data_IF_074470216949
#
_entry.id   IF_074470216949
#
_cell.length_a   1.000
_cell.length_b   1.000
_cell.length_c   1.000
_cell.angle_alpha   90.00
_cell.angle_beta   90.00
_cell.angle_gamma   90.00
#
_symmetry.space_group_name_H-M   'P 1'
#
loop_
_entity.id
_entity.type
_entity.pdbx_description
1 polymer ?
#
# COMPACT_ATOMS: atom_id res chain seq x y z
N UNK A 1 -77.41 -67.71 -21.02
CA UNK A 1 -76.67 -67.21 -19.93
C UNK A 1 -78.30 -67.06 -19.29
N UNK A 2 -78.55 -67.25 -18.21
CA UNK A 2 -79.83 -66.60 -17.47
C UNK A 2 -79.75 -65.68 -16.97
N UNK A 3 -80.89 -64.70 -17.09
CA UNK A 3 -80.86 -63.35 -16.59
C UNK A 3 -80.17 -62.78 -15.47
N UNK A 4 -80.37 -63.96 -14.28
CA UNK A 4 -79.49 -64.02 -12.93
C UNK A 4 -77.84 -64.40 -13.21
N UNK A 5 -77.18 -65.01 -14.11
CA UNK A 5 -75.72 -64.67 -14.22
C UNK A 5 -75.01 -63.32 -14.48
N UNK A 6 -75.83 -62.80 -15.64
CA UNK A 6 -75.54 -61.54 -16.24
C UNK A 6 -75.42 -60.30 -15.37
N UNK A 7 -77.06 -60.52 -14.42
CA UNK A 7 -76.75 -59.43 -13.11
C UNK A 7 -75.89 -59.90 -12.24
N UNK A 8 -75.26 -60.73 -11.91
CA UNK A 8 -74.02 -61.34 -10.87
C UNK A 8 -72.77 -60.72 -11.58
N UNK A 9 -72.71 -60.88 -12.67
CA UNK A 9 -71.37 -60.65 -13.85
C UNK A 9 -71.25 -59.68 -13.38
N UNK A 10 -72.41 -58.51 -14.16
CA UNK A 10 -72.10 -56.99 -14.15
C UNK A 10 -72.13 -56.04 -12.93
N UNK A 11 -72.14 -57.24 -12.13
CA UNK A 11 -71.61 -56.19 -10.41
C UNK A 11 -70.85 -56.44 -9.78
N UNK A 12 -70.36 -57.77 -10.45
CA UNK A 12 -68.93 -58.09 -10.12
C UNK A 12 -68.03 -57.67 -10.70
N UNK A 13 -68.38 -56.79 -12.03
CA UNK A 13 -67.02 -56.43 -12.51
C UNK A 13 -67.41 -54.65 -12.65
N UNK A 14 -68.43 -53.96 -11.89
CA UNK A 14 -68.70 -52.65 -11.87
C UNK A 14 -67.76 -53.04 -10.20
N UNK A 15 -67.55 -53.58 -9.38
CA UNK A 15 -66.99 -53.90 -8.33
C UNK A 15 -65.87 -53.69 -8.31
N UNK A 16 -65.53 -54.34 -9.10
CA UNK A 16 -63.76 -54.50 -9.96
C UNK A 16 -63.40 -53.53 -10.81
N UNK A 17 -63.84 -52.76 -11.22
CA UNK A 17 -63.71 -51.76 -11.96
C UNK A 17 -63.93 -50.40 -11.06
N UNK A 18 -64.65 -49.93 -9.92
CA UNK A 18 -64.69 -49.20 -8.48
C UNK A 18 -63.21 -49.99 -8.27
N UNK A 19 -63.00 -50.45 -7.59
CA UNK A 19 -61.61 -51.16 -7.00
C UNK A 19 -60.81 -50.98 -7.77
N UNK A 20 -60.49 -50.96 -9.07
CA UNK A 20 -59.50 -50.69 -9.63
C UNK A 20 -59.02 -48.97 -9.89
N UNK A 21 -60.06 -48.07 -10.10
CA UNK A 21 -60.40 -46.60 -10.31
C UNK A 21 -59.85 -46.17 -8.49
N UNK A 22 -60.44 -46.90 -7.54
CA UNK A 22 -59.72 -46.14 -6.53
C UNK A 22 -57.92 -46.55 -6.52
N UNK A 23 -57.60 -48.08 -6.86
CA UNK A 23 -56.65 -48.15 -6.64
C UNK A 23 -55.79 -47.39 -7.38
N UNK A 24 -56.00 -46.92 -8.60
CA UNK A 24 -55.12 -46.28 -9.52
C UNK A 24 -55.31 -44.81 -9.02
N UNK A 25 -56.45 -43.67 -8.27
CA UNK A 25 -56.21 -42.66 -7.62
C UNK A 25 -55.38 -42.98 -6.35
N UNK A 26 -55.22 -44.07 -5.73
CA UNK A 26 -54.34 -44.18 -4.12
C UNK A 26 -52.73 -43.68 -5.07
N UNK A 27 -52.99 -44.92 -6.22
CA UNK A 27 -51.12 -44.87 -6.88
C UNK A 27 -50.65 -43.58 -6.93
N UNK A 28 -51.77 -42.58 -8.05
CA UNK A 28 -51.30 -41.45 -8.67
C UNK A 28 -51.16 -40.31 -7.50
N UNK A 29 -52.46 -40.41 -5.83
CA UNK A 29 -51.60 -39.54 -4.69
C UNK A 29 -50.57 -39.70 -3.84
N UNK A 30 -49.88 -41.08 -4.09
CA UNK A 30 -48.66 -41.49 -3.40
C UNK A 30 -47.40 -41.28 -4.49
N UNK A 31 -47.28 -40.71 -5.54
CA UNK A 31 -46.73 -40.15 -6.56
C UNK A 31 -46.70 -38.89 -6.25
N UNK A 32 -47.43 -38.37 -6.40
CA UNK A 32 -47.46 -36.83 -6.14
C UNK A 32 -46.94 -36.04 -5.01
N UNK A 33 -46.98 -37.51 -3.60
CA UNK A 33 -46.35 -37.05 -2.80
C UNK A 33 -45.20 -37.23 -2.53
N UNK A 34 -44.24 -38.48 -2.89
CA UNK A 34 -43.00 -38.81 -3.29
C UNK A 34 -42.23 -37.58 -4.20
N UNK A 35 -42.85 -36.95 -5.26
CA UNK A 35 -42.70 -36.20 -6.23
C UNK A 35 -42.19 -34.21 -5.81
N UNK A 36 -42.97 -34.46 -4.65
CA UNK A 36 -43.05 -33.13 -3.32
C UNK A 36 -42.43 -33.25 -2.25
N UNK A 37 -42.00 -34.18 -2.19
CA UNK A 37 -40.72 -35.02 -0.82
C UNK A 37 -39.43 -34.43 -1.78
N UNK A 38 -39.13 -35.02 -2.91
CA UNK A 38 -38.29 -35.00 -3.76
C UNK A 38 -37.88 -33.42 -3.97
N UNK A 39 -38.72 -32.86 -4.43
CA UNK A 39 -38.58 -31.55 -4.76
C UNK A 39 -38.04 -30.62 -3.29
N UNK A 40 -38.56 -31.33 -2.27
CA UNK A 40 -38.68 -30.47 -0.82
C UNK A 40 -37.01 -30.42 -0.84
N UNK A 41 -36.70 -32.10 -0.98
CA UNK A 41 -35.07 -32.33 -0.74
C UNK A 41 -34.50 -31.51 -1.69
N UNK A 42 -34.74 -31.49 -2.66
CA UNK A 42 -33.63 -30.12 -3.92
C UNK A 42 -33.61 -29.16 -3.10
N UNK A 43 -34.63 -28.53 -2.90
CA UNK A 43 -34.39 -27.19 -2.17
C UNK A 43 -33.78 -26.64 -1.25
N UNK A 44 -33.95 -28.30 -0.25
CA UNK A 44 -32.98 -27.52 0.91
C UNK A 44 -31.64 -28.41 0.64
N UNK A 45 -31.29 -28.64 -0.37
CA UNK A 45 -29.40 -28.76 -0.93
C UNK A 45 -29.23 -27.97 -1.40
N UNK A 46 -30.14 -27.02 -2.37
CA UNK A 46 -29.97 -25.85 -3.25
C UNK A 46 -29.62 -24.64 -1.97
N UNK A 47 -30.38 -24.35 -0.99
CA UNK A 47 -30.11 -23.67 0.16
C UNK A 47 -29.04 -23.51 0.69
N UNK A 48 -28.53 -24.87 1.16
CA UNK A 48 -27.37 -25.65 2.02
C UNK A 48 -26.15 -25.44 1.17
N UNK A 49 -26.10 -25.13 -0.48
CA UNK A 49 -25.02 -24.96 -1.43
C UNK A 49 -24.88 -23.50 -1.43
N UNK A 50 -26.50 -22.56 -1.33
CA UNK A 50 -25.90 -21.20 -1.24
C UNK A 50 -25.45 -20.59 -0.10
N UNK A 51 -25.75 -21.48 1.18
CA UNK A 51 -24.85 -20.97 2.34
C UNK A 51 -23.76 -21.37 2.39
N UNK A 52 -23.00 -22.54 1.71
CA UNK A 52 -22.16 -22.29 1.61
C UNK A 52 -21.24 -21.94 0.86
N UNK A 53 -21.80 -21.47 0.03
CA UNK A 53 -20.72 -20.21 -1.16
C UNK A 53 -20.77 -18.98 -0.46
N UNK A 54 -21.61 -18.05 0.20
CA UNK A 54 -21.68 -16.96 0.90
C UNK A 54 -20.66 -17.25 2.01
N UNK A 55 -20.42 -18.60 2.72
CA UNK A 55 -19.56 -18.77 3.86
C UNK A 55 -18.25 -18.64 2.94
N UNK A 56 -18.11 -19.73 1.70
CA UNK A 56 -16.63 -19.27 1.06
C UNK A 56 -16.22 -18.01 0.65
N UNK A 57 -17.28 -17.17 0.05
CA UNK A 57 -16.69 -15.61 -0.38
C UNK A 57 -16.45 -14.97 1.13
N UNK A 58 -17.41 -14.83 2.29
CA UNK A 58 -17.20 -14.49 3.96
C UNK A 58 -15.68 -14.65 4.43
N UNK A 59 -14.86 -16.09 3.92
CA UNK A 59 -13.75 -16.31 4.42
C UNK A 59 -12.89 -15.92 3.98
N UNK A 60 -12.89 -15.83 2.12
CA UNK A 60 -12.08 -15.17 1.32
C UNK A 60 -11.57 -13.62 1.38
N UNK A 61 -12.74 -13.12 1.66
CA UNK A 61 -12.54 -11.58 1.40
C UNK A 61 -12.03 -11.48 3.16
N UNK A 62 -12.51 -12.28 4.53
CA UNK A 62 -11.54 -12.14 5.53
C UNK A 62 -10.23 -12.39 5.74
N UNK A 63 -9.73 -13.18 5.11
CA UNK A 63 -8.39 -13.54 4.41
C UNK A 63 -7.55 -12.56 3.89
N UNK A 64 -8.28 -11.98 2.50
CA UNK A 64 -7.55 -10.65 2.27
C UNK A 64 -7.48 -9.77 3.38
N UNK A 65 -8.75 -9.28 3.98
CA UNK A 65 -8.43 -8.50 4.93
C UNK A 65 -7.20 -8.47 6.18
N UNK A 66 -7.12 -9.49 6.22
CA UNK A 66 -5.89 -10.22 7.54
C UNK A 66 -4.49 -9.93 6.15
N UNK A 67 -4.61 -10.16 5.20
CA UNK A 67 -3.18 -10.18 4.28
C UNK A 67 -2.75 -8.33 3.98
N UNK A 68 -4.21 -7.85 3.88
CA UNK A 68 -3.91 -6.71 3.51
C UNK A 68 -3.33 -5.77 5.13
N UNK A 69 -4.06 -6.46 6.37
CA UNK A 69 -3.46 -5.80 7.79
C UNK A 69 -2.14 -6.06 7.97
N UNK A 70 -1.62 -7.84 7.62
CA UNK A 70 -0.74 -7.66 7.62
C UNK A 70 0.61 -6.86 6.87
N UNK A 71 0.27 -6.72 5.81
CA UNK A 71 1.28 -5.97 4.72
C UNK A 71 1.53 -4.38 5.20
N UNK A 72 0.00 -3.93 6.02
CA UNK A 72 0.31 -2.38 6.54
C UNK A 72 1.11 -2.36 7.41
N UNK A 73 1.06 -3.81 8.90
CA UNK A 73 1.83 -3.61 9.59
C UNK A 73 3.31 -3.82 9.57
N UNK A 74 3.58 -4.88 8.54
CA UNK A 74 5.25 -4.76 7.58
C UNK A 74 5.67 -3.60 7.79
N UNK A 75 4.64 -2.81 6.88
CA UNK A 75 5.55 -1.03 6.32
C UNK A 75 5.48 -0.35 7.65
N UNK A 76 4.52 -0.48 8.28
CA UNK A 76 5.01 0.35 9.98
C UNK A 76 5.91 -0.13 10.73
N UNK A 77 5.84 -1.50 10.95
CA UNK A 77 7.34 -1.96 11.56
C UNK A 77 8.50 -1.69 11.00
N UNK A 78 8.78 -1.63 9.79
CA UNK A 78 9.84 -1.21 8.86
C UNK A 78 10.28 0.46 9.02
N UNK A 79 8.83 1.13 8.72
CA UNK A 79 9.44 2.54 9.56
C UNK A 79 9.83 3.14 10.39
N UNK A 80 9.15 2.15 11.61
CA UNK A 80 9.86 2.33 13.11
C UNK A 80 10.92 1.79 12.96
N UNK A 81 11.86 0.64 12.54
CA UNK A 81 12.86 0.76 12.75
C UNK A 81 13.60 1.69 12.29
N UNK A 82 13.73 2.08 10.81
CA UNK A 82 14.70 3.45 10.05
C UNK A 82 14.39 4.70 11.11
N UNK A 83 13.15 5.12 12.35
CA UNK A 83 13.53 6.05 12.77
C UNK A 83 14.07 5.86 13.64
N UNK A 84 14.03 4.04 14.89
CA UNK A 84 14.58 3.53 15.66
C UNK A 84 16.50 4.21 15.51
N UNK A 85 16.92 4.28 14.38
CA UNK A 85 17.99 3.76 13.23
C UNK A 85 18.69 5.29 13.45
N UNK A 86 17.52 6.34 12.93
CA UNK A 86 17.91 7.72 12.91
C UNK A 86 17.74 7.92 14.57
N UNK A 87 17.55 7.87 15.05
CA UNK A 87 17.33 8.18 16.58
C UNK A 87 18.84 8.07 17.39
N UNK A 88 19.11 6.47 17.31
CA UNK A 88 20.47 6.28 17.78
C UNK A 88 21.92 6.61 17.11
N UNK A 89 21.41 7.22 16.04
CA UNK A 89 22.71 8.36 15.06
C UNK A 89 22.78 9.31 16.00
N UNK A 90 21.77 10.08 16.15
CA UNK A 90 21.48 11.48 16.69
C UNK A 90 21.88 11.44 18.49
N UNK A 91 21.72 10.40 18.84
CA UNK A 91 22.05 9.98 20.34
C UNK A 91 23.99 10.03 20.31
N UNK A 92 24.39 9.27 19.55
CA UNK A 92 25.85 8.79 19.58
C UNK A 92 26.68 9.79 19.02
N UNK A 93 25.95 11.43 18.28
CA UNK A 93 27.12 12.55 17.87
C UNK A 93 27.06 13.67 18.36
N UNK A 94 27.47 14.64 19.35
CA UNK A 94 27.20 15.55 20.18
C UNK A 94 28.02 16.86 19.65
N UNK A 95 28.87 16.81 18.39
CA UNK A 95 29.55 17.78 17.88
C UNK A 95 29.34 18.08 16.38
N UNK A 96 29.37 18.96 16.36
CA UNK A 96 28.89 19.46 14.66
C UNK A 96 29.96 18.94 13.66
N UNK A 97 31.12 19.09 14.21
CA UNK A 97 32.71 18.67 13.09
C UNK A 97 32.63 17.04 12.84
N UNK A 98 31.66 16.25 14.00
CA UNK A 98 31.12 14.81 13.53
C UNK A 98 30.18 14.73 12.71
N UNK A 99 29.11 15.50 12.33
CA UNK A 99 28.19 15.67 11.53
C UNK A 99 28.83 16.63 10.37
N UNK A 100 30.09 17.08 10.28
CA UNK A 100 30.16 17.80 9.01
C UNK A 100 31.32 16.58 8.17
N UNK A 101 31.52 15.53 8.83
CA UNK A 101 32.07 14.81 8.23
C UNK A 101 30.94 13.80 8.00
N UNK A 102 30.35 13.24 8.42
CA UNK A 102 28.72 12.30 8.26
C UNK A 102 28.19 12.79 7.01
N UNK A 103 27.85 14.05 6.40
CA UNK A 103 27.53 15.11 5.75
C UNK A 103 28.15 14.50 4.40
N UNK A 104 29.17 14.30 3.99
CA UNK A 104 30.68 13.24 3.68
C UNK A 104 29.83 11.91 3.16
N UNK A 105 29.20 11.08 4.09
CA UNK A 105 29.25 9.70 3.62
C UNK A 105 28.72 9.04 3.10
N UNK A 106 29.03 7.52 2.66
CA UNK A 106 28.16 6.78 1.56
C UNK A 106 26.92 7.04 1.74
N UNK A 107 26.22 6.75 2.88
CA UNK A 107 25.12 6.16 3.31
C UNK A 107 23.99 7.65 3.38
N UNK A 108 23.08 7.69 2.35
CA UNK A 108 21.92 8.56 2.05
C UNK A 108 21.27 9.02 3.45
N UNK A 109 21.26 8.33 4.72
CA UNK A 109 20.43 8.67 6.16
C UNK A 109 21.30 8.85 6.56
N UNK A 110 23.00 8.74 6.70
CA UNK A 110 23.75 9.46 7.71
C UNK A 110 23.61 10.78 7.02
N UNK A 111 23.68 11.57 5.60
CA UNK A 111 24.27 12.78 4.59
C UNK A 111 22.92 13.89 4.91
N UNK A 112 21.53 12.71 5.07
CA UNK A 112 20.60 13.44 5.27
C UNK A 112 20.42 14.11 6.56
N UNK A 113 20.85 13.25 7.68
CA UNK A 113 20.63 13.62 9.36
C UNK A 113 21.52 15.04 9.07
N UNK A 114 23.03 14.49 8.96
CA UNK A 114 23.73 15.36 9.40
C UNK A 114 23.67 16.90 8.19
N UNK A 115 22.81 16.86 7.25
CA UNK A 115 22.03 18.42 6.62
C UNK A 115 21.30 18.86 7.43
N UNK A 116 20.25 18.31 7.88
CA UNK A 116 19.24 18.62 9.05
C UNK A 116 19.77 19.52 9.97
N UNK A 117 20.84 18.45 10.90
CA UNK A 117 21.59 19.12 12.34
C UNK A 117 22.16 20.10 11.94
N UNK A 118 23.23 19.76 10.87
CA UNK A 118 24.07 21.35 10.96
C UNK A 118 23.41 22.99 10.09
N UNK A 119 22.10 22.43 9.56
CA UNK A 119 21.18 23.27 9.19
C UNK A 119 20.22 23.76 10.41
N UNK A 120 20.46 23.64 11.77
CA UNK A 120 19.62 24.16 12.87
C UNK A 120 20.51 25.46 13.13
N UNK A 121 19.89 26.46 13.75
CA UNK A 121 20.47 27.64 14.23
C UNK A 121 21.21 27.40 15.31
N UNK A 122 21.55 26.56 15.91
CA UNK A 122 22.35 26.37 17.24
C UNK A 122 23.74 25.66 16.70
N UNK A 123 23.90 25.29 15.61
CA UNK A 123 25.08 24.70 15.02
C UNK A 123 26.30 25.85 14.48
N UNK A 124 27.51 25.59 15.55
CA UNK A 124 28.63 26.02 15.02
C UNK A 124 28.35 26.61 13.32
N UNK A 125 27.88 27.66 12.76
CA UNK A 125 28.08 28.87 11.89
C UNK A 125 29.28 27.92 10.83
N UNK A 126 30.36 28.20 11.36
CA UNK A 126 31.40 28.54 10.48
C UNK A 126 31.71 26.86 10.28
N UNK A 127 31.57 25.96 10.68
CA UNK A 127 31.76 24.50 10.38
C UNK A 127 30.20 23.81 9.37
N UNK A 128 29.36 24.16 9.85
CA UNK A 128 27.85 23.84 9.08
C UNK A 128 28.32 24.66 7.76
N UNK A 129 28.38 25.64 7.31
CA UNK A 129 28.64 26.49 6.44
C UNK A 129 29.59 26.36 5.54
N UNK A 130 30.78 25.97 6.20
CA UNK A 130 32.30 25.61 5.18
C UNK A 130 31.79 24.04 4.55
N UNK A 131 31.44 23.14 5.49
CA UNK A 131 30.85 21.43 5.20
C UNK A 131 29.64 21.37 4.01
N UNK A 132 28.87 22.49 3.99
CA UNK A 132 27.92 22.95 3.01
C UNK A 132 28.31 23.23 1.56
N UNK A 133 29.09 24.37 1.58
CA UNK A 133 29.39 24.54 0.31
C UNK A 133 30.61 23.55 -0.13
N UNK A 134 31.47 22.97 0.40
CA UNK A 134 32.49 21.68 0.22
C UNK A 134 31.35 20.80 -0.26
N UNK A 135 30.26 20.60 0.29
CA UNK A 135 29.17 19.16 -0.06
C UNK A 135 28.52 19.59 -1.51
N UNK A 136 28.53 20.63 -1.16
CA UNK A 136 26.87 20.96 -2.57
C UNK A 136 27.42 20.71 -3.94
N UNK A 137 28.46 20.95 -4.76
CA UNK A 137 28.41 20.50 -5.66
C UNK A 137 28.82 18.82 -5.88
N UNK A 138 29.20 17.56 -4.48
CA UNK A 138 29.27 17.05 -4.98
C UNK A 138 28.03 16.04 -4.46
N UNK A 139 26.81 16.19 -3.85
CA UNK A 139 25.44 15.54 -3.74
C UNK A 139 24.69 15.48 -4.85
N UNK A 140 24.38 13.85 -4.90
CA UNK A 140 24.12 13.58 -6.11
C UNK A 140 22.45 13.56 -5.23
N UNK A 141 21.73 13.26 -4.39
CA UNK A 141 20.18 13.65 -4.26
C UNK A 141 19.99 14.46 -4.22
N UNK A 142 19.03 14.92 -4.26
CA UNK A 142 18.12 16.05 -4.31
C UNK A 142 17.50 16.48 -2.96
N UNK A 143 16.75 15.82 -2.35
CA UNK A 143 16.21 16.37 -0.63
C UNK A 143 17.68 16.82 -0.51
N UNK A 144 18.83 15.87 -0.16
CA UNK A 144 19.34 16.42 0.64
C UNK A 144 20.64 17.84 0.21
N UNK A 145 20.09 17.85 -1.30
CA UNK A 145 21.01 19.38 -1.83
C UNK A 145 20.27 20.15 -1.23
N UNK A 146 18.66 20.16 -1.32
CA UNK A 146 17.82 21.04 -0.54
C UNK A 146 17.94 21.28 0.59
N UNK A 147 18.12 20.32 1.78
CA UNK A 147 18.70 21.03 2.84
C UNK A 147 20.11 21.28 2.88
N UNK A 148 21.02 21.15 2.33
CA UNK A 148 22.51 21.39 2.23
C UNK A 148 22.07 23.62 1.69
N UNK A 149 21.55 23.78 0.62
CA UNK A 149 21.13 24.89 0.35
C UNK A 149 20.04 25.57 1.13
N UNK A 150 19.25 25.17 2.05
CA UNK A 150 18.46 25.95 3.30
C UNK A 150 19.47 26.28 4.45
N UNK A 151 20.60 25.19 4.72
CA UNK A 151 21.53 25.36 5.55
C UNK A 151 22.11 27.00 4.94
N UNK A 152 23.01 26.55 3.91
CA UNK A 152 23.66 27.78 3.40
C UNK A 152 22.92 28.91 3.04
N UNK A 153 21.56 29.18 2.77
CA UNK A 153 20.74 30.31 3.32
C UNK A 153 21.37 31.14 4.50
N UNK A 154 20.73 30.02 5.75
CA UNK A 154 21.09 30.51 6.92
C UNK A 154 22.34 30.79 7.46
N UNK A 155 23.35 30.57 7.25
CA UNK A 155 24.98 30.80 7.70
C UNK A 155 25.98 31.32 6.89
N UNK A 156 25.64 31.58 5.71
CA UNK A 156 26.49 31.67 4.42
C UNK A 156 26.53 33.45 4.59
N UNK A 157 27.72 34.02 4.51
CA UNK A 157 28.07 35.52 4.87
C UNK A 157 28.44 36.18 3.30
N UNK A 158 28.92 37.53 3.48
CA UNK A 158 29.43 37.98 1.92
C UNK A 158 30.42 37.38 1.56
N UNK A 159 31.50 36.83 2.56
CA UNK A 159 32.97 36.01 2.43
C UNK A 159 32.78 35.09 1.51
N UNK A 160 31.71 34.69 1.33
CA UNK A 160 31.55 32.59 1.07
C UNK A 160 31.17 33.30 -0.44
N UNK A 161 30.88 34.61 -0.97
CA UNK A 161 29.95 34.53 -2.38
C UNK A 161 31.13 34.63 -3.71
N UNK A 162 32.57 34.34 -3.09
CA UNK A 162 33.37 33.78 -4.20
C UNK A 162 32.74 32.29 -4.73
N UNK A 163 32.72 31.82 -3.25
CA UNK A 163 32.89 29.88 -3.53
C UNK A 163 31.28 29.59 -4.26
N UNK A 164 30.17 30.66 -3.43
CA UNK A 164 28.87 29.64 -3.95
C UNK A 164 28.94 30.21 -5.51
N UNK A 165 29.41 31.32 -6.13
CA UNK A 165 29.53 31.17 -7.22
C UNK A 165 30.24 30.28 -8.17
N UNK A 166 31.25 29.86 -7.63
CA UNK A 166 32.36 28.54 -8.38
C UNK A 166 31.38 27.41 -8.35
N UNK A 167 30.57 27.56 -6.99
CA UNK A 167 29.71 25.89 -6.69
C UNK A 167 28.37 26.35 -8.23
N UNK A 168 27.86 27.24 -8.33
CA UNK A 168 26.83 27.61 -8.80
C UNK A 168 27.24 27.45 -10.36
N UNK A 169 28.54 27.99 -10.73
CA UNK A 169 29.26 27.82 -12.45
C UNK A 169 29.65 25.77 -12.69
N UNK A 170 30.13 25.53 -11.55
CA UNK A 170 30.17 23.96 -11.39
C UNK A 170 28.95 23.41 -11.97
N UNK A 171 27.67 23.77 -10.90
CA UNK A 171 26.30 22.61 -11.44
C UNK A 171 26.00 23.53 -12.88
N UNK A 172 26.13 24.52 -13.18
CA UNK A 172 25.49 25.19 -14.45
C UNK A 172 26.53 23.79 -15.59
N UNK A 173 27.83 24.07 -15.25
CA UNK A 173 28.51 23.28 -16.25
C UNK A 173 28.19 21.60 -16.43
N UNK A 174 27.58 21.01 -15.27
CA UNK A 174 27.61 20.27 -14.85
C UNK A 174 25.71 19.73 -16.19
N UNK A 175 24.73 20.72 -15.47
CA UNK A 175 23.86 20.62 -16.72
C UNK A 175 23.95 20.62 -17.85
N UNK A 176 25.30 21.45 -18.50
CA UNK A 176 25.29 21.61 -19.58
C UNK A 176 25.84 20.46 -20.17
N UNK A 177 26.31 19.71 -19.60
CA UNK A 177 27.23 18.69 -19.99
C UNK A 177 26.05 17.23 -20.07
N UNK A 178 24.91 17.23 -19.80
CA UNK A 178 24.01 16.68 -20.09
C UNK A 178 23.34 15.55 -18.87
N UNK A 179 23.83 16.41 -18.06
CA UNK A 179 22.87 15.74 -16.79
C UNK A 179 21.47 15.62 -16.89
N UNK A 180 21.04 14.65 -16.00
CA UNK A 180 19.83 13.82 -16.13
C UNK A 180 19.15 14.35 -15.24
N UNK A 181 19.49 15.10 -14.21
CA UNK A 181 19.24 15.25 -13.07
C UNK A 181 17.92 16.73 -13.41
N UNK A 182 16.94 16.62 -13.54
CA UNK A 182 15.90 17.82 -13.52
C UNK A 182 15.89 19.02 -12.45
N UNK A 183 16.45 18.92 -11.45
CA UNK A 183 16.85 19.51 -10.19
C UNK A 183 17.85 20.80 -10.39
N UNK A 184 18.55 20.12 -11.52
CA UNK A 184 19.78 21.23 -11.00
C UNK A 184 19.56 22.95 -11.39
N UNK A 185 18.16 22.49 -12.33
CA UNK A 185 17.67 24.01 -12.53
C UNK A 185 17.73 24.68 -11.49
N UNK A 186 16.43 24.09 -10.83
CA UNK A 186 15.90 25.07 -9.45
C UNK A 186 17.41 25.04 -8.44
N UNK A 187 18.29 24.19 -8.25
CA UNK A 187 19.65 24.40 -7.24
C UNK A 187 20.42 25.63 -7.78
N UNK A 188 20.37 25.60 -9.15
CA UNK A 188 21.10 26.98 -9.40
C UNK A 188 20.17 28.24 -9.37
N UNK A 189 18.78 28.16 -9.31
CA UNK A 189 18.33 29.61 -9.04
C UNK A 189 18.46 29.84 -8.35
N UNK A 190 18.02 29.14 -6.96
CA UNK A 190 18.48 29.27 -5.29
C UNK A 190 19.64 29.64 -4.98
N UNK A 191 20.51 29.37 -5.65
CA UNK A 191 22.24 29.90 -5.57
C UNK A 191 22.45 31.05 -6.19
N UNK A 192 21.67 31.95 -7.21
CA UNK A 192 21.71 32.60 -7.52
C UNK A 192 20.96 33.77 -6.82
N UNK A 193 19.74 33.30 -6.26
CA UNK A 193 19.04 33.91 -5.27
C UNK A 193 19.53 34.40 -3.87
N UNK A 194 20.16 33.35 -3.63
CA UNK A 194 21.25 33.45 -2.34
C UNK A 194 22.59 34.81 -2.55
N UNK A 195 23.40 34.40 -3.56
CA UNK A 195 24.12 35.11 -3.85
C UNK A 195 23.87 36.38 -4.15
N UNK A 196 22.97 36.98 -4.31
CA UNK A 196 22.33 38.42 -4.57
C UNK A 196 21.85 38.39 -3.58
N UNK A 197 21.32 37.78 -2.49
CA UNK A 197 21.08 38.27 -0.89
C UNK A 197 21.99 38.85 0.03
N UNK A 198 23.18 38.12 -0.14
CA UNK A 198 24.33 38.15 0.57
C UNK A 198 24.69 40.05 0.77
N UNK A 199 24.71 40.12 1.80
CA UNK A 199 25.05 41.89 2.25
C UNK A 199 26.94 41.82 2.54
#
# INVERSE_FOLDING_TARGET
>A
LKKKDKKAYNKAREAAFKAHQEAKKKYEEMLGKEENKEAKSLRDKEDLLGKKQKAATKLKNLILEVDLGLKIYQTWEKGYQEILAQLAMVKNVNRDKTWANKLASDKLEERTIAAYVLARKESDRKVARESFIERLVQEKDPLVRDVILFGIARHAKNEDRKALKAARNALEKERKTGSTDPTLRGTIYSLDLMIAGLK
#
